data_IF_429557991221
#
_entry.id   IF_429557991221
#
_cell.length_a   1.000
_cell.length_b   1.000
_cell.length_c   1.000
_cell.angle_alpha   90.00
_cell.angle_beta   90.00
_cell.angle_gamma   90.00
#
_symmetry.space_group_name_H-M   'P 1'
#
loop_
_entity.id
_entity.type
_entity.pdbx_description
1 polymer ?
#
# COMPACT_ATOMS: atom_id res chain seq x y z
N UNK A 1 -62.65 -8.69 -11.46
CA UNK A 1 -61.94 -9.06 -10.41
C UNK A 1 -61.14 -8.11 -10.25
N UNK A 2 -62.29 -6.69 -9.39
CA UNK A 2 -61.48 -5.07 -8.76
C UNK A 2 -60.66 -5.79 -7.54
N UNK A 3 -58.85 -5.66 -7.88
CA UNK A 3 -57.76 -6.07 -7.08
C UNK A 3 -58.20 -4.94 -5.60
N UNK A 4 -57.88 -5.32 -4.71
CA UNK A 4 -58.36 -4.68 -3.26
C UNK A 4 -57.68 -3.82 -3.17
N UNK A 5 -58.16 -2.30 -2.60
CA UNK A 5 -57.43 -0.89 -2.13
C UNK A 5 -56.03 -1.29 -1.85
N UNK A 6 -55.91 -1.94 -0.55
CA UNK A 6 -54.77 -2.42 0.08
C UNK A 6 -53.85 -2.75 -0.42
N UNK A 7 -53.89 -3.89 -1.95
CA UNK A 7 -52.93 -4.25 -2.83
C UNK A 7 -52.10 -3.62 -3.58
N UNK A 8 -53.14 -2.14 -3.80
CA UNK A 8 -52.66 -1.22 -4.72
C UNK A 8 -51.94 -0.32 -4.59
N UNK A 9 -52.16 -0.20 -2.48
CA UNK A 9 -51.29 0.85 -1.91
C UNK A 9 -50.08 0.16 -1.78
N UNK A 10 -50.14 -1.08 -1.30
CA UNK A 10 -48.93 -1.78 -1.01
C UNK A 10 -47.69 -2.62 -2.33
N UNK A 11 -48.01 -2.05 -3.61
CA UNK A 11 -47.77 -2.13 -4.95
C UNK A 11 -47.14 -0.71 -4.82
N UNK A 12 -47.81 0.24 -4.53
CA UNK A 12 -47.30 1.49 -4.72
C UNK A 12 -45.95 1.81 -3.26
N UNK A 13 -46.37 1.23 -2.84
CA UNK A 13 -45.18 1.47 -2.10
C UNK A 13 -44.11 0.61 -1.99
N UNK A 14 -44.15 -0.47 -2.34
CA UNK A 14 -42.39 -1.38 -3.16
C UNK A 14 -41.90 -0.96 -3.81
N UNK A 15 -42.76 -0.60 -4.80
CA UNK A 15 -42.32 0.28 -6.20
C UNK A 15 -41.51 2.03 -5.66
N UNK A 16 -42.15 2.61 -4.64
CA UNK A 16 -41.25 3.71 -4.27
C UNK A 16 -40.06 3.30 -3.81
N UNK A 17 -39.94 2.23 -2.63
CA UNK A 17 -38.85 1.58 -1.97
C UNK A 17 -37.87 1.08 -2.74
N UNK A 18 -38.17 0.36 -3.83
CA UNK A 18 -37.31 -0.04 -4.98
C UNK A 18 -36.63 0.88 -5.64
N UNK A 19 -37.34 2.23 -5.91
CA UNK A 19 -36.90 3.35 -6.81
C UNK A 19 -35.66 4.12 -6.31
N UNK A 20 -36.26 4.39 -4.39
CA UNK A 20 -35.24 4.89 -3.43
C UNK A 20 -34.08 4.33 -3.61
N UNK A 21 -33.85 2.98 -3.65
CA UNK A 21 -32.68 2.08 -3.54
C UNK A 21 -32.55 2.09 -4.93
N UNK A 22 -32.89 1.79 -5.92
CA UNK A 22 -31.95 1.76 -7.38
C UNK A 22 -31.69 3.64 -7.50
N UNK A 23 -32.11 4.57 -6.60
CA UNK A 23 -31.68 6.02 -6.96
C UNK A 23 -30.23 5.81 -6.36
N UNK A 24 -30.13 5.32 -4.89
CA UNK A 24 -28.85 5.00 -3.97
C UNK A 24 -28.23 3.98 -4.27
N UNK A 25 -28.52 3.59 -5.51
CA UNK A 25 -27.32 2.53 -5.73
C UNK A 25 -26.42 3.42 -7.57
N UNK A 26 -27.52 3.61 -8.11
CA UNK A 26 -26.98 4.90 -8.54
C UNK A 26 -25.97 5.67 -8.09
N UNK A 27 -26.44 6.37 -7.20
CA UNK A 27 -25.39 7.69 -6.57
C UNK A 27 -24.09 7.04 -6.25
N UNK A 28 -23.95 5.87 -5.36
CA UNK A 28 -23.21 5.35 -5.13
C UNK A 28 -21.81 4.78 -6.44
N UNK A 29 -22.38 4.36 -7.91
CA UNK A 29 -22.00 3.91 -8.93
C UNK A 29 -21.43 5.30 -9.73
N UNK A 30 -22.27 6.21 -9.30
CA UNK A 30 -21.40 7.48 -10.09
C UNK A 30 -20.66 7.73 -9.30
N UNK A 31 -20.67 7.60 -8.20
CA UNK A 31 -19.41 8.24 -7.28
C UNK A 31 -18.24 7.65 -7.38
N UNK A 32 -18.52 6.39 -7.45
CA UNK A 32 -16.89 5.19 -7.56
C UNK A 32 -16.58 5.14 -9.33
N UNK A 33 -17.39 5.58 -10.18
CA UNK A 33 -16.91 5.38 -11.59
C UNK A 33 -15.72 5.71 -12.04
N UNK A 34 -15.33 6.66 -11.12
CA UNK A 34 -13.63 7.61 -11.39
C UNK A 34 -12.58 6.46 -10.93
N UNK A 35 -12.44 5.39 -9.97
CA UNK A 35 -11.67 4.57 -9.20
C UNK A 35 -11.74 3.18 -10.27
N UNK A 36 -12.81 2.90 -10.97
CA UNK A 36 -13.13 1.78 -11.96
C UNK A 36 -12.65 1.63 -13.20
N UNK A 37 -12.69 2.98 -14.04
CA UNK A 37 -12.11 3.98 -14.86
C UNK A 37 -10.57 3.81 -14.76
N UNK A 38 -10.21 4.24 -13.80
CA UNK A 38 -8.66 4.59 -13.66
C UNK A 38 -7.96 3.09 -13.66
N UNK A 39 -8.93 1.99 -12.86
CA UNK A 39 -8.19 0.75 -12.72
C UNK A 39 -8.20 -0.16 -14.54
N UNK A 40 -9.42 0.05 -14.84
CA UNK A 40 -9.82 -0.79 -16.12
C UNK A 40 -8.68 -0.15 -17.05
N UNK A 41 -8.49 1.45 -17.04
CA UNK A 41 -7.39 1.94 -18.17
C UNK A 41 -5.95 0.99 -18.27
N UNK A 42 -5.65 1.23 -16.28
CA UNK A 42 -4.40 0.70 -15.63
C UNK A 42 -4.45 -1.03 -16.34
N UNK A 43 -4.89 -1.53 -16.51
CA UNK A 43 -4.91 -3.04 -17.38
C UNK A 43 -4.92 -3.21 -18.87
N UNK A 44 -5.74 -2.40 -19.06
CA UNK A 44 -5.57 -2.44 -20.57
C UNK A 44 -4.92 -1.74 -21.29
N UNK A 45 -4.19 -0.50 -20.90
CA UNK A 45 -2.71 -0.16 -21.22
C UNK A 45 -1.46 -1.09 -20.96
N UNK A 46 -1.51 -1.47 -19.87
CA UNK A 46 -0.61 -3.11 -19.57
C UNK A 46 -1.08 -4.43 -20.34
N UNK A 47 -2.15 -4.85 -21.02
CA UNK A 47 -2.44 -5.63 -21.67
C UNK A 47 -1.84 -5.01 -23.49
N UNK A 48 -2.29 -3.57 -23.67
CA UNK A 48 -1.25 -2.96 -24.63
C UNK A 48 0.34 -2.62 -24.70
N UNK A 49 0.78 -3.47 -23.31
CA UNK A 49 2.49 -2.86 -23.30
C UNK A 49 2.69 -1.67 -23.18
N UNK A 50 1.61 -0.83 -23.37
CA UNK A 50 1.62 0.81 -23.44
C UNK A 50 2.23 1.43 -21.87
N UNK A 51 3.49 0.40 -21.39
CA UNK A 51 3.83 0.60 -19.93
C UNK A 51 3.85 2.50 -19.42
N UNK A 52 3.97 3.39 -20.01
CA UNK A 52 4.23 4.92 -20.27
C UNK A 52 3.07 5.34 -19.94
N UNK A 53 1.63 4.88 -20.45
CA UNK A 53 0.45 5.60 -20.07
C UNK A 53 -0.22 4.73 -19.16
N UNK A 54 0.00 3.82 -19.00
CA UNK A 54 0.21 3.30 -16.95
C UNK A 54 0.36 3.66 -16.33
N UNK A 55 1.43 4.23 -16.14
CA UNK A 55 2.20 4.71 -15.58
C UNK A 55 1.77 6.51 -15.00
N UNK A 56 1.11 6.75 -16.01
CA UNK A 56 0.52 8.27 -15.35
C UNK A 56 -1.05 7.90 -14.71
N UNK A 57 -1.09 6.87 -15.23
CA UNK A 57 -2.63 6.13 -13.85
C UNK A 57 -2.07 6.46 -12.71
N UNK A 58 -1.43 6.47 -12.40
CA UNK A 58 -0.16 6.40 -10.54
C UNK A 58 0.06 7.80 -9.70
N UNK A 59 -0.67 7.84 -8.81
CA UNK A 59 0.03 9.14 -8.08
C UNK A 59 1.34 9.31 -8.07
N UNK A 60 2.20 10.73 -8.26
CA UNK A 60 3.81 10.86 -8.29
C UNK A 60 4.32 10.51 -6.99
N UNK A 61 3.68 9.20 -6.06
CA UNK A 61 4.53 8.79 -5.27
C UNK A 61 5.29 7.72 -5.36
N UNK A 62 6.03 7.35 -6.38
CA UNK A 62 6.80 6.45 -6.69
C UNK A 62 7.73 7.06 -7.59
N UNK A 63 9.11 7.11 -7.66
CA UNK A 63 10.22 6.63 -9.10
C UNK A 63 9.41 5.92 -10.32
N UNK A 64 9.79 6.86 -11.18
CA UNK A 64 9.32 6.79 -12.74
C UNK A 64 10.05 5.33 -13.23
N UNK A 65 11.59 5.29 -12.87
CA UNK A 65 11.98 4.18 -13.35
C UNK A 65 11.71 2.84 -12.83
N UNK A 66 11.78 3.18 -11.40
CA UNK A 66 10.95 2.06 -10.16
C UNK A 66 9.45 1.66 -10.28
N UNK A 67 8.68 2.55 -10.48
CA UNK A 67 7.24 2.32 -11.06
C UNK A 67 7.17 1.63 -12.22
N UNK A 68 8.11 2.32 -13.55
CA UNK A 68 8.09 1.20 -14.96
C UNK A 68 8.62 -0.15 -14.92
N UNK A 69 9.45 -0.54 -13.90
CA UNK A 69 10.16 -2.07 -13.70
C UNK A 69 9.10 -2.80 -12.80
N UNK A 70 8.15 -2.14 -11.72
CA UNK A 70 7.24 -2.56 -11.47
C UNK A 70 5.87 -3.06 -12.04
N UNK A 71 5.73 -2.25 -12.88
CA UNK A 71 4.53 -2.44 -13.41
C UNK A 71 4.63 -3.64 -14.59
N UNK A 72 5.81 -3.07 -15.25
CA UNK A 72 6.47 -4.77 -16.39
C UNK A 72 6.59 -6.11 -15.49
N UNK A 73 7.24 -6.02 -14.37
CA UNK A 73 7.20 -7.27 -13.49
C UNK A 73 5.42 -7.74 -13.14
N UNK A 74 4.71 -6.90 -12.36
CA UNK A 74 3.42 -7.45 -12.58
C UNK A 74 2.52 -7.66 -13.73
N UNK A 75 2.89 -6.89 -14.93
CA UNK A 75 1.91 -7.99 -16.22
C UNK A 75 2.92 -8.78 -16.07
N UNK A 76 3.94 -9.21 -16.37
CA UNK A 76 4.23 -10.25 -16.86
C UNK A 76 4.09 -11.47 -16.15
N UNK A 77 4.27 -11.22 -14.57
CA UNK A 77 4.05 -12.13 -13.19
C UNK A 77 2.57 -12.44 -13.50
N UNK A 78 1.82 -11.68 -13.92
CA UNK A 78 0.25 -12.12 -13.76
C UNK A 78 -0.22 -12.43 -15.28
N UNK A 79 0.19 -12.66 -16.30
CA UNK A 79 -0.18 -12.81 -17.45
C UNK A 79 -1.06 -11.56 -18.27
N UNK A 80 -0.71 -10.54 -18.08
CA UNK A 80 -1.96 -9.48 -18.36
C UNK A 80 -1.91 -9.31 -19.53
N UNK A 81 -1.21 -9.62 -20.68
CA UNK A 81 -1.29 -9.59 -22.47
C UNK A 81 -2.71 -10.71 -22.40
N UNK A 82 -3.24 -11.68 -21.53
CA UNK A 82 -4.45 -12.46 -21.61
C UNK A 82 -5.52 -11.64 -20.78
N UNK A 83 -5.67 -10.39 -20.19
CA UNK A 83 -6.41 -9.45 -19.55
C UNK A 83 -7.82 -9.40 -20.10
N UNK A 84 -8.66 -9.56 -19.76
CA UNK A 84 -10.00 -9.55 -20.10
C UNK A 84 -11.38 -8.93 -19.82
N UNK A 85 -11.07 -8.54 -18.42
CA UNK A 85 -11.76 -7.71 -17.12
C UNK A 85 -11.35 -7.72 -16.04
N UNK A 86 -12.31 -6.77 -15.29
CA UNK A 86 -12.40 -6.75 -14.04
C UNK A 86 -13.56 -6.84 -13.16
N UNK A 87 -13.55 -7.20 -12.24
CA UNK A 87 -14.69 -7.59 -11.33
C UNK A 87 -14.48 -6.64 -9.82
N UNK A 88 -14.81 -5.85 -9.37
CA UNK A 88 -15.11 -5.32 -8.16
C UNK A 88 -16.39 -6.12 -7.15
N UNK A 89 -15.53 -6.46 -6.27
CA UNK A 89 -16.78 -6.86 -5.40
C UNK A 89 -16.99 -6.14 -3.88
N UNK A 90 -15.63 -5.11 -3.80
CA UNK A 90 -16.09 -3.47 -3.17
C UNK A 90 -15.60 -2.58 -3.49
N UNK A 91 -16.38 -1.28 -3.72
CA UNK A 91 -15.60 -0.13 -3.88
C UNK A 91 -16.32 0.91 -2.79
N UNK A 92 -15.27 1.77 -2.45
CA UNK A 92 -14.98 2.48 -0.73
C UNK A 92 -14.65 3.89 -1.75
N UNK A 93 -14.96 4.99 -1.25
CA UNK A 93 -14.62 6.84 -1.21
C UNK A 93 -14.95 7.03 -0.07
N UNK A 94 -13.52 7.61 0.40
CA UNK A 94 -13.50 8.75 1.50
C UNK A 94 -13.28 10.36 0.74
N UNK A 95 -12.94 11.33 1.41
CA UNK A 95 -13.16 12.71 0.85
C UNK A 95 -12.28 12.85 -0.25
N UNK A 96 -11.25 12.21 0.05
CA UNK A 96 -9.44 12.23 -1.13
C UNK A 96 -8.81 11.18 -1.01
N UNK A 97 -9.65 9.36 -0.90
CA UNK A 97 -9.27 8.48 -0.91
C UNK A 97 -10.15 7.88 -1.46
N UNK A 98 -9.87 6.34 -2.12
CA UNK A 98 -10.55 5.47 -3.03
C UNK A 98 -10.08 3.91 -2.60
N UNK A 99 -10.87 2.98 -2.64
CA UNK A 99 -10.59 1.35 -2.36
C UNK A 99 -11.41 0.95 -3.21
N UNK A 100 -10.33 0.16 -3.92
CA UNK A 100 -11.08 -1.00 -4.52
C UNK A 100 -10.90 -2.46 -4.58
N UNK A 101 -11.69 -3.32 -3.91
CA UNK A 101 -11.09 -4.88 -4.19
C UNK A 101 -12.05 -5.57 -4.99
N UNK A 102 -11.73 -6.71 -6.00
CA UNK A 102 -12.10 -7.13 -6.78
C UNK A 102 -10.97 -7.90 -6.99
N UNK A 103 -11.09 -8.93 -8.48
CA UNK A 103 -10.29 -9.31 -9.19
C UNK A 103 -10.20 -9.13 -10.40
N UNK A 104 -9.38 -9.04 -11.57
CA UNK A 104 -8.63 -9.57 -12.58
C UNK A 104 -8.92 -10.64 -13.10
N UNK A 105 -9.86 -10.74 -14.63
CA UNK A 105 -10.03 -11.76 -14.68
C UNK A 105 -9.67 -11.91 -16.66
N UNK A 106 -8.46 -12.96 -16.27
CA UNK A 106 -8.03 -13.07 -18.04
C UNK A 106 -9.02 -14.34 -18.82
N UNK A 107 -8.18 -14.25 -20.00
CA UNK A 107 -8.74 -15.14 -21.36
C UNK A 107 -8.90 -16.46 -21.02
N UNK A 108 -8.00 -16.98 -20.22
CA UNK A 108 -7.91 -18.23 -19.57
C UNK A 108 -8.85 -18.78 -18.60
N UNK A 109 -9.38 -17.93 -18.02
CA UNK A 109 -10.20 -18.05 -17.01
C UNK A 109 -9.48 -17.97 -15.49
N UNK A 110 -8.56 -17.30 -15.66
CA UNK A 110 -7.52 -17.28 -14.41
C UNK A 110 -8.18 -16.68 -13.94
N UNK A 111 -8.35 -15.80 -12.23
CA UNK A 111 -8.83 -14.49 -11.44
C UNK A 111 -7.79 -14.22 -10.51
N UNK A 112 -6.88 -13.29 -10.63
CA UNK A 112 -5.80 -12.45 -9.60
C UNK A 112 -6.81 -11.57 -8.70
N UNK A 113 -6.88 -11.62 -7.44
CA UNK A 113 -7.80 -11.10 -6.52
C UNK A 113 -6.43 -9.77 -6.54
N UNK A 114 -7.14 -8.71 -6.13
CA UNK A 114 -6.77 -7.38 -6.05
C UNK A 114 -7.37 -6.31 -5.20
N UNK A 115 -6.84 -5.26 -4.75
CA UNK A 115 -6.47 -4.52 -3.76
C UNK A 115 -6.11 -3.34 -4.47
N UNK A 116 -6.62 -2.35 -4.63
CA UNK A 116 -6.43 -1.14 -5.22
C UNK A 116 -7.28 -0.01 -4.23
N UNK A 117 -6.01 0.89 -3.95
CA UNK A 117 -5.80 1.96 -3.28
C UNK A 117 -5.45 3.21 -4.12
N UNK A 118 -6.49 4.59 -3.96
CA UNK A 118 -6.49 5.57 -4.73
C UNK A 118 -6.40 7.13 -3.91
N UNK A 119 -5.80 7.88 -4.64
CA UNK A 119 -5.48 9.39 -4.09
C UNK A 119 -6.67 10.07 -5.16
N UNK A 120 -7.22 11.06 -4.22
CA UNK A 120 -8.12 11.63 -5.37
C UNK A 120 -6.47 13.19 -5.51
N UNK A 121 -6.72 13.35 -6.76
CA UNK A 121 -5.69 14.78 -7.48
C UNK A 121 -6.20 15.34 -8.48
N UNK A 122 -6.89 16.33 -7.76
CA UNK A 122 -7.76 17.47 -8.30
C UNK A 122 -9.31 16.53 -8.70
N UNK A 123 -9.53 16.62 -9.88
CA UNK A 123 -10.79 15.74 -10.04
C UNK A 123 -10.89 14.84 -10.54
N UNK A 124 -9.11 13.83 -10.29
CA UNK A 124 -8.90 12.57 -11.36
C UNK A 124 -8.86 11.75 -10.08
N UNK A 125 -8.72 10.63 -10.37
CA UNK A 125 -8.69 9.49 -9.32
C UNK A 125 -7.35 8.96 -9.71
N UNK A 126 -6.01 8.66 -8.92
CA UNK A 126 -4.74 8.08 -9.35
C UNK A 126 -4.88 7.04 -8.44
N UNK A 127 -4.01 6.03 -8.85
CA UNK A 127 -3.80 4.86 -8.32
C UNK A 127 -2.44 4.93 -7.14
N UNK A 128 -2.58 4.69 -5.72
CA UNK A 128 -1.75 4.88 -4.63
C UNK A 128 -1.40 3.89 -4.98
N UNK A 129 -1.81 2.79 -4.69
CA UNK A 129 -0.73 1.49 -4.71
C UNK A 129 -2.33 0.22 -5.29
N UNK A 130 -1.26 -0.76 -5.71
CA UNK A 130 -1.78 -2.14 -6.14
C UNK A 130 -1.40 -3.33 -4.95
N UNK A 131 -2.23 -4.68 -4.66
CA UNK A 131 -1.79 -5.61 -4.05
C UNK A 131 -2.85 -6.86 -4.33
N UNK A 132 -1.46 -7.73 -4.73
CA UNK A 132 -2.31 -8.79 -5.39
C UNK A 132 -2.71 -9.68 -3.89
N UNK A 133 -3.91 -10.31 -3.56
CA UNK A 133 -3.76 -11.58 -2.57
C UNK A 133 -3.37 -13.01 -3.74
N UNK A 134 -2.53 -13.33 -3.34
CA UNK A 134 -1.98 -14.61 -3.81
C UNK A 134 -2.39 -15.84 -2.86
N UNK A 135 -3.41 -16.69 -3.68
CA UNK A 135 -4.18 -17.74 -2.73
C UNK A 135 -3.10 -19.09 -2.84
N UNK A 136 -2.57 -19.52 -1.61
CA UNK A 136 -1.51 -20.31 -1.71
C UNK A 136 -0.27 -20.30 -0.40
N UNK A 137 -0.34 -19.11 -0.18
CA UNK A 137 0.55 -19.09 1.00
C UNK A 137 -0.79 -18.81 2.21
N UNK A 138 -0.43 -20.02 3.29
CA UNK A 138 -1.21 -19.91 4.38
C UNK A 138 -1.41 -18.81 5.12
N UNK A 139 -2.60 -18.21 4.84
CA UNK A 139 -3.12 -16.98 5.73
C UNK A 139 -3.50 -17.18 6.62
N UNK A 140 -2.96 -17.34 7.90
CA UNK A 140 -3.57 -17.57 9.16
C UNK A 140 -3.16 -16.38 9.73
N UNK A 141 -2.02 -15.13 9.03
CA UNK A 141 -1.80 -13.54 9.45
C UNK A 141 -2.99 -13.11 8.73
N UNK A 142 -3.79 -11.74 9.46
CA UNK A 142 -4.84 -10.97 8.84
C UNK A 142 -4.26 -10.80 7.72
N UNK A 143 -5.43 -10.30 6.93
CA UNK A 143 -6.17 -9.86 5.31
C UNK A 143 -5.02 -9.16 5.14
N UNK A 144 -3.58 -9.51 3.96
CA UNK A 144 -2.75 -8.67 3.52
C UNK A 144 -1.69 -8.15 4.75
N UNK A 145 -1.45 -8.70 5.81
CA UNK A 145 0.24 -8.59 6.34
C UNK A 145 1.04 -9.46 5.43
N UNK A 146 2.06 -8.69 5.28
CA UNK A 146 3.45 -9.71 4.23
C UNK A 146 4.23 -10.49 5.00
N UNK A 147 4.17 -11.69 4.20
CA UNK A 147 4.99 -12.86 4.50
C UNK A 147 6.19 -12.36 6.09
N UNK A 148 6.83 -13.58 6.95
CA UNK A 148 7.37 -13.30 7.59
C UNK A 148 8.64 -12.59 6.73
N UNK A 149 9.07 -13.67 5.77
CA UNK A 149 9.97 -13.73 4.85
C UNK A 149 9.88 -11.77 4.47
N UNK A 150 9.03 -11.47 4.28
CA UNK A 150 9.27 -10.04 3.54
C UNK A 150 9.34 -9.01 4.82
N UNK A 151 8.15 -9.28 5.85
CA UNK A 151 8.67 -8.32 7.31
C UNK A 151 9.77 -8.57 7.38
N UNK A 152 10.83 -9.39 7.35
CA UNK A 152 12.69 -9.86 7.49
C UNK A 152 13.08 -9.11 7.01
N UNK A 153 12.91 -9.04 5.71
CA UNK A 153 13.46 -8.37 4.54
C UNK A 153 13.71 -6.83 4.71
N UNK A 154 11.69 -6.26 4.68
CA UNK A 154 12.04 -4.84 5.28
C UNK A 154 12.19 -4.25 6.26
N UNK A 155 12.01 -4.87 7.59
CA UNK A 155 13.14 -4.21 8.62
C UNK A 155 14.54 -4.45 8.81
N UNK A 156 15.08 -5.00 7.80
CA UNK A 156 16.53 -5.13 7.73
C UNK A 156 16.82 -4.20 7.33
N UNK A 157 15.93 -3.71 5.46
CA UNK A 157 16.65 -2.47 4.89
C UNK A 157 16.88 -1.77 5.53
N UNK A 158 15.60 -0.88 6.60
CA UNK A 158 15.35 -0.10 7.12
C UNK A 158 16.17 0.11 7.97
N UNK A 159 16.56 -1.58 8.39
CA UNK A 159 18.13 -1.23 10.09
C UNK A 159 19.11 -0.58 8.95
N UNK A 160 19.19 -1.16 8.07
CA UNK A 160 21.04 -0.99 7.59
C UNK A 160 20.90 0.32 6.80
N UNK A 161 19.57 0.95 6.58
CA UNK A 161 19.99 2.41 6.05
C UNK A 161 19.69 3.37 7.12
N UNK A 162 19.09 3.50 8.41
CA UNK A 162 19.34 3.93 9.40
C UNK A 162 20.60 3.88 10.09
N UNK A 163 21.85 2.72 10.41
CA UNK A 163 22.84 2.54 10.79
C UNK A 163 23.78 3.03 9.93
N UNK A 164 23.52 3.06 8.46
CA UNK A 164 24.56 3.56 7.79
C UNK A 164 24.29 5.24 7.55
N UNK A 165 22.67 6.08 7.52
CA UNK A 165 23.05 7.17 7.50
C UNK A 165 23.77 7.67 8.74
N UNK A 166 23.67 7.08 10.50
CA UNK A 166 24.17 7.73 11.42
C UNK A 166 26.07 7.41 11.20
N UNK A 167 26.31 6.28 10.23
CA UNK A 167 27.65 6.01 10.25
C UNK A 167 28.55 6.99 9.19
N UNK A 168 27.51 7.43 8.36
CA UNK A 168 27.84 8.48 7.37
C UNK A 168 27.74 10.06 7.99
N UNK A 169 26.88 10.24 8.95
CA UNK A 169 26.54 11.09 9.47
C UNK A 169 25.68 12.38 8.40
N UNK A 170 25.10 11.27 8.05
CA UNK A 170 23.79 11.97 6.61
C UNK A 170 22.62 11.08 6.47
N UNK A 171 21.53 11.68 7.30
CA UNK A 171 20.47 11.21 7.32
C UNK A 171 19.26 11.42 5.20
N UNK A 172 20.42 12.17 4.69
CA UNK A 172 19.99 12.03 3.07
C UNK A 172 19.41 10.91 2.71
N UNK A 173 19.93 9.82 2.77
CA UNK A 173 19.77 8.58 2.20
C UNK A 173 18.61 8.41 2.59
N UNK A 174 18.51 8.41 4.20
CA UNK A 174 17.30 7.35 4.61
C UNK A 174 15.80 8.75 4.46
N UNK A 175 16.28 9.93 4.23
CA UNK A 175 15.26 10.95 3.99
C UNK A 175 14.56 10.44 2.34
N UNK A 176 15.61 10.24 1.54
CA UNK A 176 15.42 9.75 -0.29
C UNK A 176 14.38 8.60 0.03
N UNK A 177 15.08 7.47 0.75
CA UNK A 177 13.80 6.08 0.76
C UNK A 177 12.76 5.99 1.86
N UNK A 178 12.22 6.71 2.57
CA UNK A 178 11.09 6.90 3.33
C UNK A 178 10.05 7.26 2.06
N UNK A 179 8.42 6.96 2.30
CA UNK A 179 7.48 7.15 1.46
C UNK A 179 7.18 8.82 1.22
N UNK A 180 6.77 8.64 -0.02
CA UNK A 180 6.43 10.56 0.12
C UNK A 180 5.59 10.86 0.54
N UNK A 181 4.77 9.86 1.03
CA UNK A 181 4.00 10.43 2.21
C UNK A 181 4.33 11.30 3.18
N UNK A 182 5.33 10.93 3.57
CA UNK A 182 6.44 11.26 5.16
C UNK A 182 7.29 12.48 4.14
N UNK A 183 7.88 12.21 3.19
CA UNK A 183 8.59 13.54 2.24
C UNK A 183 7.71 14.70 2.58
N UNK A 184 6.14 14.70 2.27
CA UNK A 184 5.05 15.64 2.53
C UNK A 184 4.91 16.42 3.60
N UNK A 185 5.31 15.76 4.46
CA UNK A 185 4.83 16.25 5.81
C UNK A 185 6.16 16.20 6.56
N UNK A 186 7.29 16.34 6.16
CA UNK A 186 8.47 16.08 7.00
C UNK A 186 9.75 17.09 5.87
N UNK A 187 10.24 17.66 6.19
CA UNK A 187 11.20 17.92 5.42
C UNK A 187 12.67 17.60 5.74
N UNK A 188 13.98 17.33 5.16
CA UNK A 188 15.34 16.61 5.39
C UNK A 188 15.93 17.08 6.90
N UNK A 189 15.64 18.30 6.95
CA UNK A 189 16.12 19.10 8.18
C UNK A 189 15.16 18.83 9.43
N UNK A 190 14.05 18.52 9.57
CA UNK A 190 13.24 18.15 10.59
C UNK A 190 13.73 16.21 10.95
N UNK A 191 13.81 15.64 9.46
CA UNK A 191 14.08 14.04 9.55
C UNK A 191 15.93 14.53 10.74
N UNK A 192 16.18 15.29 10.18
CA UNK A 192 17.92 15.28 10.28
C UNK A 192 17.77 15.42 12.13
N UNK A 193 17.33 16.85 12.48
CA UNK A 193 17.09 16.57 14.01
C UNK A 193 16.75 15.81 14.60
N UNK A 194 15.50 15.03 14.19
CA UNK A 194 14.89 14.07 14.77
C UNK A 194 15.91 12.98 15.31
N UNK A 195 16.53 12.51 14.43
CA UNK A 195 17.93 11.47 14.39
C UNK A 195 19.22 11.81 15.19
N UNK A 196 19.19 13.49 15.12
CA UNK A 196 20.82 13.80 15.41
C UNK A 196 21.25 13.20 16.66
N UNK A 197 20.32 12.94 17.72
CA UNK A 197 20.73 11.95 19.00
C UNK A 197 21.48 11.11 18.53
N UNK A 198 21.21 10.34 17.81
CA UNK A 198 22.32 8.89 16.86
C UNK A 198 23.37 9.36 16.28
N UNK A 199 23.60 10.57 16.06
CA UNK A 199 25.15 10.29 15.46
C UNK A 199 26.37 10.38 16.75
N UNK A 200 26.15 10.59 17.70
CA UNK A 200 27.03 10.51 18.96
C UNK A 200 27.51 8.88 18.83
N UNK A 201 26.91 7.95 17.96
CA UNK A 201 26.93 6.39 17.75
C UNK A 201 28.58 6.60 16.78
N UNK A 202 28.77 7.77 15.80
CA UNK A 202 29.56 7.17 15.21
C UNK A 202 30.79 7.95 14.94
N UNK A 203 30.71 8.29 16.47
CA UNK A 203 32.35 9.04 16.66
C UNK A 203 33.22 7.98 17.57
N UNK A 204 33.42 7.03 18.07
CA UNK A 204 34.66 5.97 18.38
C UNK A 204 33.94 4.62 17.82
N UNK A 205 34.77 3.26 17.96
CA UNK A 205 34.91 2.52 17.57
C UNK A 205 34.08 1.62 18.04
N UNK A 206 33.71 1.44 19.46
CA UNK A 206 32.75 0.39 20.15
C UNK A 206 31.54 0.70 19.05
N UNK A 207 31.00 1.70 19.07
CA UNK A 207 29.88 2.58 18.62
C UNK A 207 29.71 1.93 17.38
N UNK A 208 30.74 2.25 16.32
CA UNK A 208 30.77 1.26 15.15
C UNK A 208 30.81 -0.34 15.44
N UNK A 209 31.43 -0.68 16.08
CA UNK A 209 31.26 -1.89 16.42
C UNK A 209 29.44 -2.35 16.79
N UNK A 210 29.34 -1.41 17.42
CA UNK A 210 27.63 -1.75 17.93
C UNK A 210 26.43 -1.75 16.51
N UNK A 211 27.02 -0.73 15.86
CA UNK A 211 26.60 -0.82 14.45
C UNK A 211 26.56 -1.77 13.29
N UNK A 212 27.19 -2.21 13.30
CA UNK A 212 27.60 -3.07 12.56
C UNK A 212 27.18 -4.28 12.94
N UNK A 213 27.30 -5.15 14.21
CA UNK A 213 26.84 -6.29 15.03
C UNK A 213 25.10 -5.86 14.81
N UNK A 214 24.70 -4.89 14.81
CA UNK A 214 23.51 -4.39 14.70
C UNK A 214 22.67 -4.93 12.82
N UNK A 215 23.67 -4.46 12.17
CA UNK A 215 23.10 -5.06 10.38
C UNK A 215 23.29 -6.12 10.26
N UNK A 216 23.93 -7.05 11.24
CA UNK A 216 24.13 -8.76 10.85
C UNK A 216 23.64 -9.36 11.03
N UNK A 217 22.53 -9.03 12.57
CA UNK A 217 21.59 -9.51 13.26
C UNK A 217 20.58 -9.49 12.56
N UNK A 218 19.79 -10.27 13.09
CA UNK A 218 18.56 -10.82 12.50
C UNK A 218 17.12 -10.50 13.86
N UNK A 219 16.63 -9.32 13.44
CA UNK A 219 15.62 -8.85 14.59
C UNK A 219 14.40 -10.38 14.95
N UNK A 220 14.18 -9.93 16.41
CA UNK A 220 13.22 -10.94 16.24
C UNK A 220 11.92 -10.14 16.63
N UNK A 221 10.35 -10.32 16.18
CA UNK A 221 9.36 -9.52 16.21
C UNK A 221 8.85 -9.87 17.82
N UNK A 222 8.49 -8.55 18.60
CA UNK A 222 7.81 -8.86 19.73
C UNK A 222 6.44 -8.80 19.69
N UNK A 223 5.79 -8.76 18.62
CA UNK A 223 4.18 -8.85 18.80
C UNK A 223 4.25 -9.35 17.01
N UNK A 224 2.72 -9.68 17.05
CA UNK A 224 2.19 -9.91 15.46
C UNK A 224 2.38 -8.34 14.38
N UNK A 225 2.83 -8.41 13.45
CA UNK A 225 2.54 -7.31 12.72
C UNK A 225 1.01 -7.47 12.28
N UNK A 226 0.53 -5.76 12.31
CA UNK A 226 -0.56 -5.53 11.83
C UNK A 226 -0.94 -4.60 10.67
N UNK A 227 -1.92 -4.59 9.95
CA UNK A 227 -1.73 -3.27 9.36
C UNK A 227 -3.06 -2.55 10.00
N UNK A 228 -3.25 -1.90 10.49
CA UNK A 228 -4.39 -0.27 10.79
C UNK A 228 -5.25 -0.11 10.01
N UNK A 229 -6.54 0.77 10.46
CA UNK A 229 -7.41 0.89 9.63
C UNK A 229 -6.54 2.31 8.91
N UNK A 230 -5.50 3.10 9.28
CA UNK A 230 -5.56 3.66 8.11
C UNK A 230 -4.41 2.81 6.83
N UNK A 231 -4.33 1.72 6.68
CA UNK A 231 -3.78 0.41 5.83
C UNK A 231 -2.16 0.91 5.99
N UNK A 232 -1.64 1.22 7.28
CA UNK A 232 -0.06 1.39 7.57
C UNK A 232 0.54 0.04 8.23
N UNK A 233 1.27 -0.75 7.54
CA UNK A 233 1.88 -1.95 7.85
C UNK A 233 2.61 -1.50 9.40
N UNK A 234 2.45 -1.95 10.72
CA UNK A 234 3.21 -1.82 11.98
C UNK A 234 4.11 -2.82 12.48
N UNK A 235 5.31 -3.01 12.33
CA UNK A 235 6.38 -4.17 13.08
C UNK A 235 6.98 -3.82 14.24
N UNK A 236 6.82 -4.27 15.34
CA UNK A 236 7.72 -3.92 16.44
C UNK A 236 8.35 -5.06 16.31
N UNK A 237 9.61 -5.08 17.06
CA UNK A 237 10.25 -6.03 17.42
C UNK A 237 11.92 -5.31 17.86
N UNK A 238 12.82 -6.30 18.34
CA UNK A 238 13.97 -5.95 18.68
C UNK A 238 15.41 -7.02 18.24
N UNK A 239 15.98 -6.14 17.71
CA UNK A 239 17.84 -6.95 18.00
C UNK A 239 18.18 -7.58 19.14
N UNK A 240 18.63 -8.70 19.19
CA UNK A 240 19.16 -9.05 20.69
C UNK A 240 20.56 -9.08 20.60
N UNK A 241 21.48 -7.54 20.19
CA UNK A 241 22.61 -7.21 20.43
C UNK A 241 22.51 -6.67 21.90
N UNK A 242 23.87 -5.74 22.60
CA UNK A 242 24.06 -5.23 23.65
C UNK A 242 24.51 -3.98 23.24
N UNK A 243 24.02 -2.61 23.77
CA UNK A 243 22.68 -2.89 24.44
C UNK A 243 21.47 -3.01 23.53
N UNK A 244 20.51 -3.92 24.06
CA UNK A 244 19.13 -3.87 22.73
C UNK A 244 18.95 -2.73 21.96
N UNK A 245 18.69 -3.24 20.86
CA UNK A 245 18.06 -2.06 19.63
C UNK A 245 16.65 -2.77 19.79
N UNK A 246 15.82 -1.69 20.10
CA UNK A 246 13.58 -1.49 19.75
C UNK A 246 13.32 -1.12 18.84
N UNK A 247 12.76 -1.52 18.21
CA UNK A 247 11.31 -0.36 17.22
C UNK A 247 10.76 -0.82 17.03
N UNK A 248 9.79 0.16 16.62
CA UNK A 248 8.75 0.62 15.55
C UNK A 248 8.68 0.93 14.25
N UNK A 249 8.53 0.41 13.81
CA UNK A 249 8.64 0.67 12.13
C UNK A 249 6.76 0.38 11.32
N UNK A 250 7.04 1.68 10.69
CA UNK A 250 5.60 1.51 10.24
C UNK A 250 5.59 1.96 9.02
N UNK A 251 4.79 1.39 7.54
CA UNK A 251 4.93 1.91 6.56
C UNK A 251 3.45 1.68 5.61
N UNK A 252 3.35 2.36 4.80
CA UNK A 252 2.61 2.22 3.53
C UNK A 252 3.45 1.84 2.33
N UNK A 253 1.91 1.41 1.42
CA UNK A 253 2.13 0.56 0.69
C UNK A 253 2.01 1.89 -0.54
N UNK A 254 3.30 2.11 -1.31
CA UNK A 254 3.06 3.08 -2.67
C UNK A 254 3.42 2.40 -3.86
N UNK A 255 2.81 2.60 -4.81
CA UNK A 255 2.82 1.54 -5.97
C UNK A 255 2.48 0.38 -5.50
N UNK A 256 3.92 -0.35 -5.71
CA UNK A 256 4.12 -2.13 -5.36
C UNK A 256 4.55 -2.47 -4.29
N UNK A 257 5.30 -1.46 -3.69
CA UNK A 257 6.23 -1.66 -2.50
C UNK A 257 6.09 -0.75 -1.48
N UNK A 258 6.51 -1.83 0.14
CA UNK A 258 6.27 -0.87 1.26
C UNK A 258 7.62 0.39 1.05
N UNK A 259 6.69 0.90 1.69
CA UNK A 259 7.88 2.64 2.00
C UNK A 259 7.41 3.02 3.50
N UNK A 260 8.53 3.08 3.93
CA UNK A 260 8.51 3.72 5.39
C UNK A 260 8.25 5.05 5.85
N UNK A 261 7.07 5.17 6.33
CA UNK A 261 6.25 6.18 7.00
C UNK A 261 6.37 6.74 8.40
N UNK A 262 7.14 5.90 9.64
CA UNK A 262 7.71 6.09 10.37
C UNK A 262 8.48 5.15 11.07
N UNK A 263 9.25 5.95 12.05
CA UNK A 263 10.52 5.08 12.15
C UNK A 263 10.81 5.72 13.97
N UNK A 264 10.55 4.69 14.55
CA UNK A 264 10.88 4.88 16.17
C UNK A 264 12.10 3.39 16.62
N UNK A 265 12.78 4.15 17.40
CA UNK A 265 14.05 3.24 17.63
C UNK A 265 14.55 3.47 19.05
N UNK A 266 15.17 2.59 20.04
CA UNK A 266 15.51 2.81 21.53
C UNK A 266 17.11 1.98 21.39
N UNK A 267 18.16 2.07 22.13
CA UNK A 267 19.23 1.91 21.44
C UNK A 267 19.78 1.94 23.84
#
# INVERSE_FOLDING_TARGET
MKMPKFFQILLIGLGSLAAIIAILVAIIFQATSGLTAAADKLFSELKEGNTKAAMQLFSQQVDDQTLERELKTFARANSLDDFKNTSWSNRSISTNTGTLEGSINLENGTTIPVTISFQKSGSDWLIFSIKEKRSGVISSASEGVPSEKELLAITAETTDLFASSIKENNFQKLYNAISKTWQNEASPDQLEQAFKPFLKLSKNKQSLTYLNNLTRSTPAFTEEAIINDQNVLIIKGRYTIDPPYTFTYSYVMEGFSWKLIGLKVSI
#
